data_IF_704355583113
#
_entry.id   IF_704355583113
#
_cell.length_a   1.000
_cell.length_b   1.000
_cell.length_c   1.000
_cell.angle_alpha   90.00
_cell.angle_beta   90.00
_cell.angle_gamma   90.00
#
_symmetry.space_group_name_H-M   'P 1'
#
loop_
_entity.id
_entity.type
_entity.pdbx_description
1 polymer ?
#
# COMPACT_ATOMS: atom_id res chain seq x y z
N UNK A 1 1.22 6.57 29.59
CA UNK A 1 0.04 6.52 28.75
C UNK A 1 0.49 5.28 27.65
N UNK A 2 0.05 4.13 28.07
CA UNK A 2 0.94 3.12 26.83
C UNK A 2 0.85 3.35 25.14
N UNK A 3 1.51 3.56 24.58
CA UNK A 3 1.36 3.88 23.22
C UNK A 3 0.48 2.35 22.90
N UNK A 4 -0.86 2.33 22.18
CA UNK A 4 -1.16 1.27 21.62
C UNK A 4 -0.44 1.49 20.62
N UNK A 5 0.14 0.12 20.36
CA UNK A 5 0.85 -0.65 19.32
C UNK A 5 0.05 -0.42 18.03
N UNK A 6 0.01 0.37 17.41
CA UNK A 6 -0.69 0.41 15.36
C UNK A 6 0.21 0.15 15.08
N UNK A 7 -0.82 -1.50 14.73
CA UNK A 7 -0.42 -2.74 13.52
C UNK A 7 -0.76 -2.53 12.13
N UNK A 8 -0.02 -2.37 11.56
CA UNK A 8 -0.20 -2.17 10.10
C UNK A 8 0.59 -3.24 9.56
N UNK A 9 -0.45 -3.37 7.99
CA UNK A 9 -0.34 -4.69 7.44
C UNK A 9 -0.27 -4.44 5.88
N UNK A 10 0.94 -4.70 5.11
CA UNK A 10 0.86 -5.16 3.75
C UNK A 10 0.24 -6.82 3.38
N UNK A 11 -0.57 -6.57 2.50
CA UNK A 11 -1.67 -7.92 2.01
C UNK A 11 -1.11 -8.15 0.46
N UNK A 12 -0.31 -8.99 0.33
CA UNK A 12 0.52 -9.64 -0.79
C UNK A 12 -0.17 -10.83 -1.11
N UNK A 13 -0.63 -11.13 -2.65
CA UNK A 13 -1.45 -12.16 -2.84
C UNK A 13 -0.13 -12.76 -4.21
N UNK A 14 -0.31 -13.77 -4.50
CA UNK A 14 0.37 -14.00 -5.98
C UNK A 14 1.18 -13.54 -7.31
N UNK A 15 1.95 -12.61 -7.25
CA UNK A 15 2.04 -12.20 -8.50
C UNK A 15 2.22 -10.51 -7.53
N UNK A 16 2.68 -10.16 -6.03
CA UNK A 16 2.76 -8.85 -5.85
C UNK A 16 3.87 -8.26 -6.48
N UNK A 17 4.02 -6.99 -6.33
CA UNK A 17 5.33 -6.26 -6.96
C UNK A 17 6.12 -6.15 -5.57
N UNK A 18 7.30 -7.28 -6.11
CA UNK A 18 8.14 -7.42 -4.52
C UNK A 18 8.81 -5.57 -4.10
N UNK A 19 9.34 -4.88 -5.16
CA UNK A 19 9.73 -3.91 -4.99
C UNK A 19 8.90 -2.99 -3.85
N UNK A 20 7.83 -3.40 -4.50
CA UNK A 20 6.91 -2.13 -3.70
C UNK A 20 7.00 -2.52 -1.93
N UNK A 21 6.28 -4.05 -1.93
CA UNK A 21 5.85 -4.31 -0.83
C UNK A 21 7.52 -4.15 0.13
N UNK A 22 7.97 -4.63 -0.23
CA UNK A 22 9.39 -4.45 0.87
C UNK A 22 10.06 -3.44 1.22
N UNK A 23 10.04 -2.40 0.28
CA UNK A 23 10.43 -1.12 0.56
C UNK A 23 9.49 -0.34 1.15
N UNK A 24 8.13 -1.00 1.26
CA UNK A 24 6.92 -0.23 2.65
C UNK A 24 7.26 -0.69 3.75
N UNK A 25 7.69 -2.14 3.54
CA UNK A 25 7.29 -3.25 5.04
C UNK A 25 8.83 -2.45 5.56
N UNK A 26 10.14 -2.18 4.71
CA UNK A 26 11.21 -2.01 5.63
C UNK A 26 11.31 -0.41 6.24
N UNK A 27 11.24 0.49 5.37
CA UNK A 27 10.65 1.71 5.81
C UNK A 27 9.75 2.23 6.94
N UNK A 28 8.57 1.36 6.88
CA UNK A 28 7.77 0.99 8.18
C UNK A 28 8.35 0.45 9.50
N UNK A 29 9.25 -0.61 9.21
CA UNK A 29 9.47 -1.33 10.23
C UNK A 29 10.81 0.07 10.85
N UNK A 30 11.76 0.54 9.34
CA UNK A 30 12.59 1.45 10.69
C UNK A 30 12.01 2.61 11.25
N UNK A 31 11.19 2.88 11.34
CA UNK A 31 9.87 3.95 11.89
C UNK A 31 9.93 3.44 13.23
N UNK A 32 10.17 2.24 13.74
CA UNK A 32 9.54 1.19 14.86
C UNK A 32 8.25 1.33 14.97
N UNK A 33 7.47 1.17 13.94
CA UNK A 33 6.42 0.39 13.65
C UNK A 33 6.36 -0.52 13.23
N UNK A 34 5.19 -1.58 13.69
CA UNK A 34 5.04 -2.99 13.83
C UNK A 34 4.58 -2.83 12.28
N UNK A 35 4.58 -3.95 11.71
CA UNK A 35 4.27 -3.75 9.89
C UNK A 35 4.28 -5.37 9.42
N UNK A 36 2.90 -5.92 9.62
CA UNK A 36 3.55 -7.55 8.82
C UNK A 36 3.21 -7.64 7.95
N UNK A 37 3.98 -8.33 6.95
CA UNK A 37 3.48 -8.97 5.71
C UNK A 37 2.49 -10.20 5.85
N UNK A 38 1.19 -10.06 5.24
CA UNK A 38 0.50 -10.82 5.31
C UNK A 38 -0.41 -11.67 4.08
N UNK A 39 0.03 -13.30 3.52
CA UNK A 39 -0.35 -13.40 2.40
C UNK A 39 -1.76 -14.15 2.10
N UNK A 40 -1.93 -14.13 1.38
CA UNK A 40 -2.87 -15.48 1.18
C UNK A 40 -2.33 -16.72 1.62
N UNK A 41 -1.66 -17.29 1.46
CA UNK A 41 -0.50 -18.19 1.83
C UNK A 41 0.89 -17.94 2.48
N UNK A 42 1.50 -19.14 3.52
CA UNK A 42 3.01 -18.42 3.85
C UNK A 42 3.59 -18.01 3.00
N UNK A 43 3.77 -19.08 2.48
CA UNK A 43 4.89 -18.46 1.01
C UNK A 43 4.66 -18.19 -0.23
N UNK A 44 4.65 -17.34 -0.79
CA UNK A 44 4.11 -15.92 -1.92
C UNK A 44 4.82 -15.94 -2.81
N UNK A 45 4.77 -16.17 -4.00
CA UNK A 45 5.56 -15.92 -5.49
C UNK A 45 5.26 -14.41 -5.74
N UNK A 46 5.80 -13.95 -5.99
CA UNK A 46 5.89 -12.05 -6.33
C UNK A 46 5.60 -11.91 -8.05
N UNK A 47 5.36 -11.06 -8.73
CA UNK A 47 5.10 -10.77 -10.08
C UNK A 47 6.72 -11.39 -10.63
N UNK A 48 8.44 -11.25 -10.03
CA UNK A 48 9.30 -11.34 -10.73
C UNK A 48 9.80 -13.18 -10.08
N UNK A 49 9.08 -14.05 -9.95
CA UNK A 49 9.40 -14.86 -9.10
C UNK A 49 10.67 -15.01 -7.36
N UNK A 50 10.17 -14.11 -6.90
CA UNK A 50 10.91 -13.99 -5.60
C UNK A 50 10.03 -14.31 -5.04
N UNK A 51 10.24 -15.36 -4.13
CA UNK A 51 9.23 -16.07 -2.94
C UNK A 51 9.94 -15.78 -2.06
N UNK A 52 8.74 -15.20 -0.65
CA UNK A 52 8.23 -14.42 0.27
C UNK A 52 7.97 -15.32 1.33
N UNK A 53 8.45 -15.33 2.14
CA UNK A 53 7.54 -15.73 3.64
C UNK A 53 6.89 -14.79 4.47
N UNK A 54 5.53 -14.60 4.72
CA UNK A 54 4.58 -14.35 5.31
C UNK A 54 4.93 -13.86 6.44
N UNK A 55 4.79 -13.32 7.58
CA UNK A 55 4.33 -13.52 8.95
C UNK A 55 3.20 -13.72 9.22
N UNK A 56 2.25 -13.56 8.38
CA UNK A 56 0.86 -14.69 8.74
C UNK A 56 0.04 -14.72 7.43
N UNK A 57 -1.12 -15.30 7.53
CA UNK A 57 -1.86 -15.66 6.55
C UNK A 57 -3.45 -14.78 6.51
N UNK A 58 -4.07 -13.97 5.69
CA UNK A 58 -4.80 -13.36 5.96
C UNK A 58 -6.04 -14.02 6.82
N UNK A 59 -6.07 -13.23 7.58
CA UNK A 59 -7.95 -13.54 8.65
C UNK A 59 -8.63 -12.17 9.63
N UNK A 60 -9.69 -12.59 10.39
CA UNK A 60 -9.91 -11.22 10.68
C UNK A 60 -9.58 -10.67 11.37
N UNK A 61 -8.54 -10.96 11.89
CA UNK A 61 -7.48 -9.93 12.73
C UNK A 61 -7.48 -8.55 12.24
N UNK A 62 -7.08 -8.71 11.08
CA UNK A 62 -6.50 -7.46 10.40
C UNK A 62 -7.69 -6.63 10.50
N UNK A 63 -8.87 -6.52 10.67
CA UNK A 63 -10.13 -5.73 10.40
C UNK A 63 -9.70 -4.62 11.94
N UNK A 64 -8.99 -5.47 12.87
CA UNK A 64 -8.21 -4.28 13.67
C UNK A 64 -7.25 -3.50 14.16
N UNK A 65 -6.59 -3.75 12.52
CA UNK A 65 -5.29 -2.77 12.41
C UNK A 65 -5.89 -0.85 12.13
N UNK A 66 -4.61 -0.42 12.21
CA UNK A 66 -5.02 1.26 12.25
C UNK A 66 -4.48 1.09 10.28
N UNK A 67 -3.87 0.61 9.82
CA UNK A 67 -3.81 0.62 8.23
C UNK A 67 -3.23 -0.42 7.83
N UNK A 68 -4.42 -0.76 6.64
CA UNK A 68 -3.99 -1.49 5.61
C UNK A 68 -3.11 -0.77 4.20
N UNK A 69 -2.14 -2.43 3.65
CA UNK A 69 -1.96 -1.39 2.33
C UNK A 69 -1.22 -2.44 1.39
N UNK A 70 -2.11 -2.53 0.17
CA UNK A 70 -2.08 -3.12 -1.25
C UNK A 70 -1.08 -2.93 -2.10
N UNK A 71 -0.19 -3.63 -2.22
CA UNK A 71 0.99 -3.41 -3.15
C UNK A 71 0.16 -3.92 -4.93
N UNK A 72 0.68 -3.35 -5.41
CA UNK A 72 0.72 -3.83 -6.74
C UNK A 72 0.93 -4.88 -7.87
N UNK A 73 1.77 -5.10 -8.75
CA UNK A 73 2.19 -5.97 -9.43
C UNK A 73 1.07 -6.94 -10.51
N UNK A 74 1.22 -7.53 -11.60
CA UNK A 74 0.55 -8.32 -11.76
C UNK A 74 1.21 -10.25 -12.03
N UNK A 75 0.16 -10.95 -11.97
CA UNK A 75 -1.18 -10.51 -11.64
C UNK A 75 -1.82 -10.23 -10.07
N UNK A 76 -1.00 -9.94 -8.98
CA UNK A 76 -1.24 -9.70 -7.60
C UNK A 76 -2.16 -8.59 -7.05
N UNK A 77 -2.17 -7.44 -7.71
CA UNK A 77 -3.29 -6.94 -7.62
C UNK A 77 -4.79 -7.20 -8.01
N UNK A 78 -4.78 -8.15 -8.98
CA UNK A 78 -6.04 -9.07 -9.33
C UNK A 78 -6.66 -10.11 -8.83
N UNK A 79 -4.98 -10.91 -8.05
CA UNK A 79 -5.68 -11.16 -7.09
C UNK A 79 -6.41 -11.13 -5.96
N UNK A 80 -5.23 -9.81 -5.28
CA UNK A 80 -6.34 -8.99 -4.07
C UNK A 80 -7.62 -8.47 -4.62
N UNK A 81 -8.05 -7.96 -5.99
CA UNK A 81 -9.01 -7.62 -6.24
C UNK A 81 -10.37 -8.51 -6.36
N UNK A 82 -10.33 -9.92 -6.44
CA UNK A 82 -10.72 -11.09 -6.65
C UNK A 82 -10.92 -11.52 -5.26
N UNK A 83 -10.44 -11.29 -4.71
CA UNK A 83 -10.85 -12.06 -3.23
C UNK A 83 -11.59 -11.40 -2.17
N UNK A 84 -12.85 -12.12 -2.07
CA UNK A 84 -14.22 -11.23 -1.58
C UNK A 84 -13.80 -11.24 -0.45
N UNK A 85 -13.33 -11.95 0.46
CA UNK A 85 -13.36 -11.78 2.05
C UNK A 85 -12.06 -10.33 2.11
N UNK A 86 -11.23 -10.22 1.18
CA UNK A 86 -10.30 -8.76 1.43
C UNK A 86 -11.15 -7.86 1.11
N UNK A 87 -12.19 -7.77 0.27
CA UNK A 87 -12.85 -6.66 -0.33
C UNK A 87 -14.08 -6.18 0.86
N UNK A 88 -14.39 -7.68 1.48
CA UNK A 88 -15.39 -7.37 2.47
C UNK A 88 -14.64 -6.41 4.15
N UNK A 89 -12.96 -6.98 4.16
CA UNK A 89 -12.34 -6.47 5.12
C UNK A 89 -12.16 -4.91 5.10
N UNK A 90 -12.01 -4.52 3.67
CA UNK A 90 -11.71 -3.31 3.62
C UNK A 90 -12.84 -2.56 3.90
N UNK A 91 -14.23 -3.08 3.28
CA UNK A 91 -15.46 -2.20 3.65
C UNK A 91 -15.56 -2.23 5.17
N UNK A 92 -15.61 -3.36 5.88
CA UNK A 92 -15.20 -2.83 7.58
C UNK A 92 -14.25 -1.65 7.97
N UNK A 93 -13.41 -1.57 7.45
CA UNK A 93 -12.06 -1.15 7.73
C UNK A 93 -12.28 0.56 7.25
N UNK A 94 -13.30 1.11 5.92
CA UNK A 94 -13.57 2.11 6.05
C UNK A 94 -14.54 2.42 6.93
N UNK A 95 -15.84 1.98 7.26
CA UNK A 95 -16.78 1.94 7.99
C UNK A 95 -15.90 2.63 9.28
N UNK A 96 -14.73 1.85 10.17
CA UNK A 96 -14.09 2.23 11.15
C UNK A 96 -12.75 3.31 10.52
N UNK A 97 -13.13 3.97 9.80
CA UNK A 97 -12.35 5.13 9.46
C UNK A 97 -10.63 5.07 9.92
N UNK A 98 -10.29 3.60 9.38
CA UNK A 98 -9.29 3.20 9.39
C UNK A 98 -8.10 3.10 8.12
N UNK A 99 -7.16 3.76 7.79
CA UNK A 99 -5.89 3.97 6.79
C UNK A 99 -6.25 2.79 5.58
N UNK A 100 -6.50 3.05 4.61
CA UNK A 100 -6.50 1.69 3.37
C UNK A 100 -5.87 2.62 1.85
N UNK A 101 -4.71 1.96 2.23
CA UNK A 101 -3.25 2.10 1.19
C UNK A 101 -3.39 1.56 0.21
N UNK A 102 -3.04 2.18 -1.13
CA UNK A 102 -2.83 1.03 -1.99
C UNK A 102 -1.72 2.02 -3.41
N UNK A 103 -1.39 1.25 -3.87
CA UNK A 103 0.27 1.52 -5.16
C UNK A 103 -0.07 0.83 -6.43
N UNK A 104 0.35 1.17 -7.11
CA UNK A 104 0.44 1.15 -8.70
C UNK A 104 -0.33 0.36 -8.96
N UNK A 105 -0.82 -0.72 -9.95
CA UNK A 105 -2.25 -1.81 -9.93
C UNK A 105 -3.55 -1.78 -8.89
N UNK A 106 -2.77 -1.60 -7.66
CA UNK A 106 -3.58 -1.91 -6.77
C UNK A 106 -5.18 -0.96 -6.11
N UNK A 107 -5.47 -0.08 -6.77
CA UNK A 107 -6.06 0.92 -6.59
C UNK A 107 -7.72 0.56 -7.23
N UNK A 108 -7.21 -0.90 -8.29
CA UNK A 108 -8.39 -1.14 -8.63
C UNK A 108 -9.04 -2.51 -7.91
N UNK A 109 -8.78 -2.73 -6.60
CA UNK A 109 -9.00 -3.52 -5.25
C UNK A 109 -10.31 -2.37 -4.88
N UNK A 110 -9.87 -1.22 -4.56
CA UNK A 110 -10.45 0.30 -3.95
C UNK A 110 -11.11 0.35 -4.57
N UNK A 111 -11.67 0.30 -6.29
CA UNK A 111 -12.57 0.59 -7.00
C UNK A 111 -13.62 -0.56 -6.65
N UNK A 112 -12.96 -2.16 -6.92
CA UNK A 112 -14.18 -3.11 -6.33
C UNK A 112 -15.14 -2.49 -4.98
N UNK A 113 -14.14 -2.46 -4.45
CA UNK A 113 -14.41 -2.14 -2.68
C UNK A 113 -15.47 -1.10 -2.89
N UNK A 114 -15.81 -0.35 -3.66
CA UNK A 114 -16.54 1.29 -4.02
C UNK A 114 -15.91 2.51 -3.32
N UNK A 115 -14.63 1.93 -2.90
CA UNK A 115 -14.21 3.12 -1.88
C UNK A 115 -13.88 4.40 -2.50
N UNK A 116 -13.56 4.45 -3.95
CA UNK A 116 -13.23 5.32 -4.81
C UNK A 116 -14.19 6.41 -5.33
N UNK A 117 -15.37 6.21 -5.28
CA UNK A 117 -16.45 7.00 -5.26
C UNK A 117 -16.41 8.11 -4.52
N UNK A 118 -16.41 9.43 -5.62
CA UNK A 118 -16.32 10.97 -4.70
C UNK A 118 -14.74 11.05 -4.02
N UNK A 119 -13.73 9.99 -4.43
CA UNK A 119 -12.36 10.99 -3.98
C UNK A 119 -11.60 10.74 -5.27
N UNK A 120 -10.51 11.56 -4.91
CA UNK A 120 -9.18 11.37 -5.11
C UNK A 120 -8.10 10.61 -5.07
N UNK A 121 -7.38 10.30 -6.23
CA UNK A 121 -6.56 9.12 -6.21
C UNK A 121 -5.68 8.83 -7.65
N UNK A 122 -4.72 7.81 -7.32
CA UNK A 122 -3.46 7.57 -8.38
C UNK A 122 -3.26 6.58 -8.76
N UNK A 123 -2.86 6.11 -9.38
CA UNK A 123 -2.60 4.66 -9.86
C UNK A 123 -1.58 4.73 -10.87
N UNK A 124 -1.00 3.22 -11.24
CA UNK A 124 -0.15 3.12 -12.70
C UNK A 124 -0.92 3.72 -13.14
N UNK A 125 0.01 3.70 -14.38
CA UNK A 125 -0.29 4.32 -15.73
C UNK A 125 -0.97 3.45 -16.43
N UNK A 126 -2.36 3.91 -17.21
CA UNK A 126 -2.92 3.14 -17.81
C UNK A 126 -4.05 2.54 -16.82
N UNK A 127 -4.11 2.58 -15.82
CA UNK A 127 -5.21 2.06 -14.64
C UNK A 127 -5.92 2.98 -14.35
N UNK A 128 -5.65 4.44 -14.71
CA UNK A 128 -6.86 5.44 -14.58
C UNK A 128 -8.06 4.94 -15.93
N UNK A 129 -7.79 4.16 -16.69
CA UNK A 129 -8.51 3.67 -17.74
C UNK A 129 -9.39 2.41 -17.71
N UNK A 130 -9.19 1.87 -16.45
CA UNK A 130 -9.78 0.74 -15.95
C UNK A 130 -10.79 1.03 -14.48
N UNK A 131 -9.76 2.08 -14.00
CA UNK A 131 -11.00 2.68 -12.81
C UNK A 131 -12.12 3.54 -13.29
N UNK A 132 -13.24 3.25 -12.93
CA UNK A 132 -14.06 4.50 -13.16
C UNK A 132 -14.96 5.17 -11.84
N UNK A 133 -14.42 5.05 -10.70
CA UNK A 133 -15.00 5.87 -9.86
C UNK A 133 -13.93 6.84 -9.64
N UNK A 134 -14.04 7.93 -9.09
CA UNK A 134 -13.00 8.80 -8.52
C UNK A 134 -12.52 9.76 -9.64
N UNK A 135 -11.33 10.59 -9.01
CA UNK A 135 -11.05 11.30 -9.83
C UNK A 135 -9.47 11.45 -9.98
N UNK A 136 -8.71 10.97 -11.05
CA UNK A 136 -7.37 10.66 -11.35
C UNK A 136 -6.84 11.85 -11.12
N UNK A 137 -5.99 11.79 -10.08
CA UNK A 137 -4.50 13.19 -9.83
C UNK A 137 -3.17 12.17 -10.49
N UNK A 138 -1.79 13.32 -11.24
CA UNK A 138 -0.49 12.72 -11.67
C UNK A 138 0.30 12.78 -10.63
N UNK A 139 -0.25 12.80 -9.69
CA UNK A 139 1.11 12.70 -8.50
C UNK A 139 1.15 11.97 -7.81
N UNK A 140 2.65 12.18 -6.87
CA UNK A 140 3.37 10.57 -6.79
C UNK A 140 2.43 9.96 -5.77
N UNK A 141 1.95 10.95 -4.62
CA UNK A 141 0.75 10.38 -3.88
C UNK A 141 -0.46 10.99 -3.38
N UNK A 142 -1.74 10.50 -3.81
CA UNK A 142 -2.70 11.17 -3.06
C UNK A 142 -3.53 11.14 -1.94
N UNK A 143 -3.77 11.74 -1.13
CA UNK A 143 -4.29 11.48 0.30
C UNK A 143 -5.39 11.98 -0.13
N UNK A 144 -6.66 11.39 0.14
CA UNK A 144 -7.93 11.82 0.43
C UNK A 144 -9.47 11.26 1.71
N UNK A 145 -8.77 11.76 3.04
CA UNK A 145 -9.36 11.40 3.90
C UNK A 145 -8.14 10.12 4.42
N UNK A 146 -9.47 8.77 4.22
CA UNK A 146 -8.21 7.67 5.12
C UNK A 146 -8.18 6.88 3.44
N UNK A 147 -8.41 7.20 1.88
CA UNK A 147 -7.64 6.88 1.21
C UNK A 147 -6.13 7.28 0.70
N UNK A 148 -5.39 6.40 0.62
CA UNK A 148 -3.89 7.01 0.03
C UNK A 148 -3.58 6.02 -1.16
N UNK A 149 -3.12 6.68 -2.08
CA UNK A 149 -2.58 6.18 -3.53
C UNK A 149 -1.40 6.44 -4.10
N UNK A 150 -0.79 5.59 -4.47
CA UNK A 150 0.46 6.16 -5.17
C UNK A 150 0.83 5.38 -6.32
N UNK A 151 1.39 5.79 -7.29
CA UNK A 151 1.52 5.09 -8.84
C UNK A 151 2.44 4.00 -8.92
N UNK A 152 3.55 3.45 -8.55
CA UNK A 152 4.48 2.56 -8.99
C UNK A 152 5.93 2.61 -8.38
N UNK A 153 6.43 1.65 -8.61
CA UNK A 153 7.48 1.18 -8.02
C UNK A 153 8.53 2.43 -7.49
N UNK A 154 8.99 3.49 -8.88
CA UNK A 154 9.89 4.15 -8.45
C UNK A 154 9.03 5.56 -7.56
N UNK A 155 7.94 5.14 -7.10
CA UNK A 155 7.55 6.05 -5.60
C UNK A 155 7.01 5.94 -4.77
N UNK A 156 7.22 4.39 -4.23
CA UNK A 156 7.22 3.73 -3.49
C UNK A 156 7.49 4.14 -2.04
N UNK A 157 9.15 4.77 -2.07
CA UNK A 157 9.69 5.66 -1.44
C UNK A 157 9.00 7.14 -0.28
N UNK A 158 8.39 7.34 -1.61
CA UNK A 158 7.51 8.93 -1.19
C UNK A 158 6.32 8.14 -0.34
N UNK A 159 5.64 7.37 -0.88
CA UNK A 159 4.34 6.58 -0.70
C UNK A 159 4.64 6.26 1.08
N UNK A 160 5.78 5.57 1.33
CA UNK A 160 6.04 4.94 2.67
C UNK A 160 6.47 5.96 3.49
N UNK A 161 7.45 6.95 3.07
CA UNK A 161 7.40 8.51 4.06
C UNK A 161 6.22 8.81 4.53
N UNK A 162 5.56 8.74 3.69
CA UNK A 162 3.79 9.57 3.51
C UNK A 162 3.21 8.63 4.57
N UNK A 163 3.27 7.04 4.65
CA UNK A 163 2.68 6.82 5.65
C UNK A 163 2.87 6.47 6.78
N UNK A 164 4.38 6.72 6.94
CA UNK A 164 5.00 7.06 8.07
C UNK A 164 4.77 8.41 8.92
N UNK A 165 4.43 9.32 8.20
CA UNK A 165 3.81 10.47 8.88
C UNK A 165 2.45 10.30 9.40
N UNK A 166 1.54 9.87 8.32
CA UNK A 166 0.42 9.68 8.42
C UNK A 166 0.17 8.40 10.04
N UNK A 167 0.72 7.79 10.26
CA UNK A 167 1.50 7.13 11.49
C UNK A 167 1.47 7.94 12.79
N UNK A 168 2.21 9.29 12.68
CA UNK A 168 2.62 10.09 13.80
C UNK A 168 4.15 10.13 13.64
N UNK A 169 4.89 8.86 13.03
CA UNK A 169 6.29 9.56 12.82
C UNK A 169 6.97 10.42 12.26
N UNK A 170 8.46 10.22 12.47
CA UNK A 170 9.50 11.23 11.63
C UNK A 170 9.89 10.76 10.50
N UNK A 171 9.01 10.50 9.20
CA UNK A 171 10.18 10.48 7.85
C UNK A 171 10.72 11.56 7.68
N UNK A 172 11.39 13.02 8.13
CA UNK A 172 12.27 13.19 7.76
C UNK A 172 13.61 12.76 8.17
N UNK A 173 13.40 12.37 9.56
CA UNK A 173 15.12 11.93 10.06
C UNK A 173 14.54 10.26 9.24
N UNK A 174 13.82 9.52 8.79
CA UNK A 174 13.91 8.19 8.19
C UNK A 174 15.11 8.80 6.98
N UNK A 175 14.07 9.58 5.42
CA UNK A 175 14.68 10.20 4.49
C UNK A 175 16.11 10.58 4.98
N UNK A 176 16.65 11.15 5.55
CA UNK A 176 18.22 11.70 6.03
C UNK A 176 18.97 10.19 6.30
N UNK A 177 18.40 9.57 7.11
CA UNK A 177 19.38 8.17 7.15
C UNK A 177 19.13 7.31 6.18
N UNK A 178 18.00 7.40 5.48
CA UNK A 178 18.37 6.75 4.04
C UNK A 178 18.55 7.21 2.68
N UNK A 179 19.40 7.92 2.87
CA UNK A 179 20.09 8.95 1.50
C UNK A 179 19.08 9.68 0.59
N UNK A 180 18.20 9.66 1.20
CA UNK A 180 16.65 9.98 0.12
C UNK A 180 16.61 11.22 -0.59
N UNK A 181 17.44 12.02 0.05
CA UNK A 181 17.74 13.45 -0.75
C UNK A 181 18.69 13.28 -1.31
N UNK A 182 18.54 13.94 -2.78
CA UNK A 182 19.12 13.92 -3.74
C UNK A 182 19.56 12.50 -4.79
N UNK A 183 19.06 11.63 -4.50
CA UNK A 183 19.24 10.11 -4.84
C UNK A 183 18.49 9.48 -6.02
N UNK A 184 17.43 10.60 -6.64
CA UNK A 184 16.76 10.75 -7.73
C UNK A 184 16.29 11.70 -8.54
N UNK A 185 17.62 12.19 -9.53
CA UNK A 185 17.67 13.04 -9.60
C UNK A 185 17.51 13.14 -11.37
N UNK A 186 17.31 11.92 -11.53
CA UNK A 186 16.72 11.70 -13.04
C UNK A 186 14.94 12.50 -13.73
N UNK A 187 15.71 13.10 -14.80
CA UNK A 187 14.79 13.98 -15.78
C UNK A 187 13.90 12.55 -17.09
N UNK A 188 12.59 12.68 -16.98
CA UNK A 188 12.32 11.63 -18.59
C UNK A 188 12.87 11.96 -20.05
N UNK A 189 13.97 13.43 -20.02
CA UNK A 189 14.38 13.42 -21.31
C UNK A 189 15.98 12.49 -21.11
N UNK A 190 16.32 12.48 -20.14
CA UNK A 190 17.84 12.19 -19.69
C UNK A 190 17.66 10.38 -19.93
#
# INVERSE_FOLDING_TARGET
>A
MGSEMCIRDSIVAPGFEEGETLSIIDIIRRANFQCDMIGFEKDVAGAHDIIVKCDSVLNDEVIDYDMIILPGGYPGAANLRDNTRLIEILNIMAQKNKYICAICAAPIVLEKAGLLKGKNYTAYVGYEQKIKQGNYLHDKVVIDGKIVTSRGPATVYAFAYKLVDLLGGNSLALKKRMVYFNAFDVKEDE
#
